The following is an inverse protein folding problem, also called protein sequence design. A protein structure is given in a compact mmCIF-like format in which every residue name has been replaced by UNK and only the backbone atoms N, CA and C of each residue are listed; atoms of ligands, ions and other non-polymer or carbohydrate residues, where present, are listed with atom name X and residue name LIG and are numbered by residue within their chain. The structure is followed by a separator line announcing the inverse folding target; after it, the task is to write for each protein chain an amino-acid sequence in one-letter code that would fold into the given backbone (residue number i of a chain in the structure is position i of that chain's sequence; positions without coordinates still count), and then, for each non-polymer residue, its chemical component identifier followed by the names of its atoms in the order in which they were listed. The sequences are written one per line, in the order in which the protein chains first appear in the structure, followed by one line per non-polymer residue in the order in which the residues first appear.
data_IF_041176280179
#
_entry.id   IF_041176280179
#
_cell.length_a   1.000
_cell.length_b   1.000
_cell.length_c   1.000
_cell.angle_alpha   90.00
_cell.angle_beta   90.00
_cell.angle_gamma   90.00
#
_symmetry.space_group_name_H-M   'P 1'
#
loop_
_entity.id
_entity.type
_entity.pdbx_description
1 polymer ?
#
# COMPACT_ATOMS: atom_id res chain seq x y z
N UNK A 1 -21.25 -0.89 -14.12
CA UNK A 1 -20.85 -2.02 -14.84
C UNK A 1 -19.98 -2.42 -15.67
N UNK A 2 -19.08 -3.41 -15.49
CA UNK A 2 -17.90 -4.04 -16.14
C UNK A 2 -17.31 -5.01 -15.54
N UNK A 3 -16.06 -5.31 -16.19
CA UNK A 3 -15.00 -6.35 -16.14
C UNK A 3 -13.89 -5.79 -15.47
N UNK A 4 -13.67 -6.23 -14.25
CA UNK A 4 -11.83 -6.45 -13.75
C UNK A 4 -11.53 -7.33 -14.60
N UNK A 5 -9.81 -7.19 -14.98
CA UNK A 5 -9.65 -8.14 -15.98
C UNK A 5 -7.60 -7.75 -15.25
N UNK A 6 -7.56 -9.06 -15.44
CA UNK A 6 -5.73 -9.10 -14.73
C UNK A 6 -4.76 -10.13 -15.91
N UNK A 7 -3.99 -9.81 -16.50
CA UNK A 7 -3.38 -9.93 -17.55
C UNK A 7 -4.43 -10.61 -18.69
N UNK A 8 -5.52 -9.94 -18.97
CA UNK A 8 -6.50 -10.62 -19.76
C UNK A 8 -7.44 -11.45 -19.51
N UNK A 9 -7.24 -11.98 -18.18
CA UNK A 9 -8.16 -12.54 -17.58
C UNK A 9 -8.91 -12.24 -16.49
N UNK A 10 -10.25 -12.13 -16.67
CA UNK A 10 -11.94 -11.93 -15.98
C UNK A 10 -11.51 -12.24 -14.36
N UNK A 11 -11.31 -11.54 -13.65
CA UNK A 11 -11.23 -11.79 -12.39
C UNK A 11 -12.64 -11.94 -11.68
N UNK A 12 -12.89 -13.60 -10.98
CA UNK A 12 -13.94 -13.91 -10.34
C UNK A 12 -13.86 -14.06 -9.22
N UNK A 13 -12.93 -14.45 -8.71
CA UNK A 13 -12.93 -14.82 -7.26
C UNK A 13 -11.43 -14.34 -6.45
N UNK A 14 -10.77 -13.83 -5.78
CA UNK A 14 -9.91 -13.65 -4.90
C UNK A 14 -8.30 -14.60 -5.63
N UNK A 15 -7.89 -14.39 -5.57
CA UNK A 15 -6.00 -14.70 -6.32
C UNK A 15 -4.98 -14.42 -5.22
N UNK A 16 -4.11 -15.60 -5.14
CA UNK A 16 -2.57 -14.76 -4.49
C UNK A 16 -1.43 -13.80 -5.21
N UNK A 17 -2.48 -13.60 -6.64
CA UNK A 17 -1.83 -12.85 -7.45
C UNK A 17 -2.00 -11.52 -6.98
N UNK A 18 -2.80 -10.60 -6.27
CA UNK A 18 -3.46 -9.55 -5.81
C UNK A 18 -3.80 -9.68 -4.17
N UNK A 19 -3.55 -8.68 -3.65
CA UNK A 19 -3.71 -8.66 -2.24
C UNK A 19 -4.21 -7.54 -2.18
N UNK A 20 -4.81 -7.19 -0.60
CA UNK A 20 -5.40 -5.94 -0.12
C UNK A 20 -4.98 -6.04 1.06
N UNK A 21 -4.11 -4.05 1.60
CA UNK A 21 -3.90 -4.19 2.58
C UNK A 21 -4.96 -2.52 2.94
N UNK A 22 -5.93 -2.86 3.95
CA UNK A 22 -7.26 -2.27 4.54
C UNK A 22 -6.60 -0.89 5.59
N UNK A 23 -7.10 -0.32 5.85
CA UNK A 23 -7.07 0.99 6.67
C UNK A 23 -7.15 0.31 8.01
N UNK A 24 -8.00 -1.01 8.22
CA UNK A 24 -8.51 -1.38 9.80
C UNK A 24 -6.95 -2.30 10.48
N UNK A 25 -6.39 -1.59 11.52
CA UNK A 25 -5.36 -2.77 12.14
C UNK A 25 -5.80 -4.08 12.82
N UNK A 26 -6.79 -4.81 12.43
CA UNK A 26 -7.67 -5.94 12.71
C UNK A 26 -7.28 -6.63 11.51
N UNK A 27 -6.10 -6.74 10.27
CA UNK A 27 -5.66 -7.78 9.67
C UNK A 27 -5.02 -8.52 9.86
N UNK A 28 -4.92 -8.55 11.50
CA UNK A 28 -3.58 -9.46 12.10
C UNK A 28 -4.44 -10.70 12.24
N UNK A 29 -4.17 -11.99 12.54
CA UNK A 29 -4.48 -12.98 13.45
C UNK A 29 -4.22 -12.92 15.06
N UNK A 30 -4.74 -12.55 15.39
CA UNK A 30 -4.42 -12.01 16.94
C UNK A 30 -3.94 -12.95 17.67
N UNK A 31 -4.09 -14.23 17.16
CA UNK A 31 -3.53 -15.87 18.01
C UNK A 31 -2.36 -16.48 16.94
N UNK A 32 -1.91 -16.04 16.82
CA UNK A 32 -0.58 -16.08 15.63
C UNK A 32 0.81 -14.20 16.35
N UNK A 33 1.90 -15.00 16.26
CA UNK A 33 2.88 -13.88 16.49
C UNK A 33 2.94 -12.95 15.28
N UNK A 34 3.91 -11.98 15.10
CA UNK A 34 3.99 -11.21 14.28
C UNK A 34 4.22 -11.85 12.94
N UNK A 35 5.38 -12.78 13.27
CA UNK A 35 6.64 -13.83 12.49
C UNK A 35 5.55 -14.35 11.72
N UNK A 36 4.76 -14.86 12.61
CA UNK A 36 3.29 -15.90 11.87
C UNK A 36 2.62 -15.27 11.10
N UNK A 37 1.81 -14.14 11.39
CA UNK A 37 1.21 -14.07 10.32
C UNK A 37 1.95 -13.24 9.39
N UNK A 38 2.95 -13.04 9.18
CA UNK A 38 3.71 -13.44 7.70
C UNK A 38 3.97 -14.43 7.53
N UNK A 39 4.30 -15.46 7.72
CA UNK A 39 4.22 -17.15 7.15
C UNK A 39 2.56 -17.40 6.93
N UNK A 40 2.04 -17.06 7.82
CA UNK A 40 0.86 -18.04 7.21
C UNK A 40 0.51 -18.13 5.88
N UNK A 41 0.41 -16.87 5.26
CA UNK A 41 -0.46 -16.92 3.63
C UNK A 41 0.80 -17.51 2.86
N UNK A 42 1.75 -17.70 2.91
CA UNK A 42 2.86 -18.31 2.64
C UNK A 42 2.65 -19.97 2.40
N UNK A 43 2.55 -20.03 3.71
CA UNK A 43 2.40 -21.86 4.30
C UNK A 43 0.79 -22.05 3.18
N UNK A 44 -0.46 -21.44 3.58
CA UNK A 44 -1.41 -22.33 2.58
C UNK A 44 -1.40 -21.74 1.42
N UNK A 45 -0.39 -21.16 0.78
CA UNK A 45 -0.11 -21.03 -1.02
C UNK A 45 0.99 -22.05 -1.14
N UNK A 46 1.27 -22.90 -0.46
CA UNK A 46 2.26 -24.23 -0.15
C UNK A 46 3.57 -24.42 0.00
N UNK A 47 4.28 -23.28 0.56
CA UNK A 47 5.27 -23.25 0.90
C UNK A 47 5.54 -23.73 2.18
N UNK A 48 6.45 -24.85 2.38
CA UNK A 48 6.49 -26.25 3.69
C UNK A 48 7.69 -26.14 3.87
N UNK A 49 9.02 -25.55 3.80
CA UNK A 49 9.99 -25.20 3.97
C UNK A 49 10.37 -24.17 5.35
N UNK A 50 10.48 -24.28 6.32
CA UNK A 50 10.70 -24.09 7.44
C UNK A 50 11.88 -22.95 7.47
N UNK A 51 13.02 -22.86 6.56
CA UNK A 51 14.01 -22.06 6.37
C UNK A 51 13.74 -20.82 5.70
N UNK A 52 12.67 -21.24 4.77
CA UNK A 52 12.58 -20.63 3.61
C UNK A 52 11.94 -19.50 4.33
N UNK A 53 10.38 -20.00 5.18
CA UNK A 53 9.65 -19.35 5.89
C UNK A 53 10.15 -18.08 6.51
N UNK A 54 11.17 -18.60 7.06
CA UNK A 54 11.86 -17.99 8.60
C UNK A 54 12.35 -16.58 7.93
N UNK A 55 13.60 -17.12 6.89
CA UNK A 55 14.09 -16.10 5.52
C UNK A 55 13.29 -14.75 5.60
N UNK A 56 12.17 -15.23 4.77
CA UNK A 56 11.12 -14.34 4.36
C UNK A 56 10.45 -13.56 5.07
N UNK A 57 9.76 -13.89 6.37
CA UNK A 57 9.62 -13.61 7.26
C UNK A 57 10.06 -12.19 8.29
N UNK A 58 11.82 -12.53 8.11
CA UNK A 58 12.62 -12.26 8.63
C UNK A 58 12.73 -10.89 8.15
N UNK A 59 13.28 -11.08 6.47
CA UNK A 59 13.56 -9.85 5.51
C UNK A 59 12.21 -9.15 5.47
N UNK A 60 10.95 -9.30 5.41
CA UNK A 60 9.86 -8.62 5.94
C UNK A 60 10.08 -7.83 6.63
N UNK A 61 10.11 -8.21 8.05
CA UNK A 61 10.28 -7.52 9.35
C UNK A 61 11.50 -6.63 9.21
N UNK A 62 12.03 -6.87 8.86
CA UNK A 62 13.70 -5.87 8.38
C UNK A 62 13.22 -4.59 7.67
N UNK A 63 12.35 -4.96 7.02
CA UNK A 63 11.73 -3.71 5.53
C UNK A 63 11.24 -2.70 6.19
N UNK A 64 9.94 -3.29 7.57
CA UNK A 64 9.16 -2.39 7.99
C UNK A 64 9.83 -1.59 9.20
N UNK A 65 11.06 -2.54 9.54
CA UNK A 65 11.68 -2.04 10.67
C UNK A 65 11.24 -2.49 12.25
N UNK A 66 11.24 -3.53 12.18
CA UNK A 66 10.29 -5.02 13.08
C UNK A 66 10.67 -5.66 13.63
N UNK A 67 12.17 -5.82 13.36
CA UNK A 67 13.16 -7.17 12.90
C UNK A 67 13.47 -7.89 14.92
N UNK A 68 13.40 -6.94 15.30
CA UNK A 68 13.35 -7.91 16.79
C UNK A 68 11.69 -8.04 17.52
N UNK A 69 10.69 -7.87 16.98
CA UNK A 69 9.17 -7.96 17.12
C UNK A 69 8.59 -9.43 16.46
N UNK A 70 9.59 -10.09 16.04
CA UNK A 70 8.39 -11.16 15.17
C UNK A 70 7.89 -12.32 16.37
N UNK A 71 8.32 -12.25 17.44
CA UNK A 71 7.82 -13.01 18.38
C UNK A 71 6.48 -12.50 19.62
N UNK A 72 6.37 -11.04 19.08
CA UNK A 72 5.23 -10.59 19.99
C UNK A 72 3.67 -11.17 19.42
N UNK A 73 2.97 -10.60 20.00
CA UNK A 73 1.37 -10.69 19.22
C UNK A 73 0.95 -9.41 19.04
N UNK A 74 -0.14 -9.41 17.91
CA UNK A 74 -0.60 -7.84 17.69
C UNK A 74 -1.09 -7.02 19.03
N UNK A 75 -1.90 -8.01 20.00
CA UNK A 75 -2.24 -7.22 21.07
C UNK A 75 -1.40 -6.09 21.56
N UNK A 76 0.35 -6.52 21.61
CA UNK A 76 1.33 -6.04 21.76
C UNK A 76 2.02 -5.18 21.23
N UNK A 77 1.24 -4.57 20.03
CA UNK A 77 1.77 -3.96 18.71
C UNK A 77 0.93 -2.30 19.17
N UNK A 78 1.34 -1.48 18.79
CA UNK A 78 0.75 -0.18 18.72
C UNK A 78 0.05 -0.03 17.12
N UNK A 79 -0.75 0.56 16.66
CA UNK A 79 -1.74 0.84 15.41
C UNK A 79 -0.52 0.77 14.32
N UNK A 80 -0.13 1.63 14.38
CA UNK A 80 1.04 1.76 13.10
C UNK A 80 2.37 0.88 12.95
N UNK A 81 2.82 -0.01 14.31
CA UNK A 81 3.12 -1.47 14.00
C UNK A 81 2.53 -2.30 13.50
N UNK A 82 1.11 -2.55 13.75
CA UNK A 82 0.08 -3.45 13.35
C UNK A 82 0.14 -3.15 11.60
N UNK A 83 -0.33 -1.94 11.21
CA UNK A 83 -0.56 -1.47 10.11
C UNK A 83 0.93 -2.17 9.01
N UNK A 84 2.69 -1.60 9.80
CA UNK A 84 3.39 -2.36 9.00
C UNK A 84 3.53 -3.97 8.57
N UNK A 85 3.18 -4.65 10.12
CA UNK A 85 2.79 -5.88 9.99
C UNK A 85 2.11 -6.37 9.02
N UNK A 86 0.95 -5.57 8.91
CA UNK A 86 0.40 -5.93 7.87
C UNK A 86 0.65 -5.98 5.95
N UNK A 87 1.30 -4.53 5.67
CA UNK A 87 2.00 -4.42 4.65
C UNK A 87 2.96 -5.50 4.26
N UNK A 88 3.59 -5.96 4.95
CA UNK A 88 4.58 -6.71 5.47
C UNK A 88 4.63 -8.25 5.13
N UNK A 89 3.18 -8.80 5.35
CA UNK A 89 2.25 -9.96 5.20
C UNK A 89 1.54 -9.91 3.86
N UNK A 90 1.69 -8.92 3.37
CA UNK A 90 0.94 -8.89 2.00
C UNK A 90 2.11 -9.05 0.85
N UNK A 91 3.25 -8.31 1.09
CA UNK A 91 4.40 -7.89 0.66
C UNK A 91 4.67 -9.53 0.46
N UNK A 92 4.92 -10.06 1.29
CA UNK A 92 5.91 -11.71 1.37
C UNK A 92 4.97 -12.59 0.26
N UNK A 93 3.47 -12.32 -0.41
CA UNK A 93 3.23 -13.01 -1.54
C UNK A 93 3.96 -12.72 -2.87
N UNK A 94 4.67 -11.52 -2.90
CA UNK A 94 5.14 -11.28 -4.21
C UNK A 94 4.36 -11.15 -4.78
N UNK A 95 2.94 -10.21 -4.87
CA UNK A 95 1.73 -10.30 -5.78
C UNK A 95 2.16 -9.29 -7.00
N UNK A 96 1.10 -9.58 -7.94
CA UNK A 96 1.63 -9.08 -8.94
C UNK A 96 0.44 -7.13 -9.13
N UNK A 97 -0.45 -7.35 -7.99
CA UNK A 97 -1.39 -6.42 -8.01
C UNK A 97 -0.98 -6.49 -6.72
N UNK A 98 -1.20 -5.13 -5.94
CA UNK A 98 -1.30 -4.28 -4.24
C UNK A 98 -2.51 -3.07 -4.83
N UNK A 99 -3.45 -3.95 -3.96
CA UNK A 99 -4.68 -2.53 -3.95
C UNK A 99 -4.21 -1.78 -1.89
N UNK A 100 -4.29 -1.16 -1.64
CA UNK A 100 -4.24 -0.05 -1.05
C UNK A 100 -5.19 0.82 0.21
N UNK A 101 -5.77 1.33 0.83
CA UNK A 101 -6.58 1.85 1.35
C UNK A 101 -6.25 2.47 2.79
N UNK A 102 -5.76 4.22 2.20
CA UNK A 102 -5.10 4.61 3.24
C UNK A 102 -4.01 4.11 3.96
N UNK A 103 -2.91 3.21 3.78
CA UNK A 103 -1.97 2.31 3.89
C UNK A 103 -1.23 3.64 5.29
N UNK A 104 -0.86 4.64 5.13
CA UNK A 104 -0.07 5.48 5.67
C UNK A 104 -0.41 6.46 6.31
N UNK A 105 -1.66 6.57 6.74
CA UNK A 105 -2.38 7.53 7.75
C UNK A 105 -2.48 7.31 8.91
N UNK A 106 -1.72 5.72 9.78
CA UNK A 106 -1.50 6.05 11.50
C UNK A 106 0.20 6.11 11.63
N UNK A 107 1.09 6.40 10.21
CA UNK A 107 2.29 6.61 10.59
C UNK A 107 2.76 8.18 10.66
N UNK A 108 4.18 7.71 11.54
CA UNK A 108 4.76 9.05 11.99
C UNK A 108 5.20 9.41 10.38
N UNK A 109 5.64 10.36 10.21
CA UNK A 109 6.49 10.62 8.55
C UNK A 109 7.82 10.05 8.82
N UNK A 110 8.47 9.74 9.36
CA UNK A 110 9.84 9.04 9.03
C UNK A 110 8.95 8.07 8.75
N UNK A 111 8.99 6.89 9.68
CA UNK A 111 8.01 5.65 9.20
C UNK A 111 7.39 5.41 8.02
N UNK A 112 7.00 6.75 7.90
CA UNK A 112 5.63 6.51 6.59
C UNK A 112 6.72 7.05 5.02
N UNK A 113 7.70 7.55 4.89
CA UNK A 113 8.62 7.79 3.98
C UNK A 113 9.38 6.60 4.01
N UNK A 114 9.86 5.81 5.02
CA UNK A 114 10.54 4.90 4.44
C UNK A 114 10.10 3.90 4.13
N UNK A 115 7.98 3.45 4.41
CA UNK A 115 7.46 2.77 3.62
C UNK A 115 7.41 3.25 2.34
N UNK A 116 7.64 4.05 2.40
CA UNK A 116 6.58 4.64 0.54
C UNK A 116 8.08 4.49 -0.13
N UNK A 117 9.18 4.60 0.52
CA UNK A 117 10.39 4.52 -0.73
C UNK A 117 10.82 3.24 -0.64
N UNK A 118 10.63 2.24 0.10
CA UNK A 118 10.32 0.32 -0.01
C UNK A 118 9.51 0.09 -0.77
N UNK A 119 8.06 1.13 -0.81
CA UNK A 119 7.09 0.55 -1.62
C UNK A 119 7.08 0.32 -3.25
N UNK A 120 7.67 1.71 -3.13
CA UNK A 120 8.51 1.87 -5.10
C UNK A 120 9.47 1.28 -5.06
N UNK A 121 10.64 1.07 -4.25
CA UNK A 121 11.52 0.20 -4.76
C UNK A 121 10.45 -1.58 -5.24
N UNK A 122 10.06 -1.70 -4.42
CA UNK A 122 9.02 -3.19 -4.87
C UNK A 122 8.68 -2.98 -6.20
N UNK A 123 7.95 -2.21 -5.82
CA UNK A 123 7.26 -1.83 -7.59
C UNK A 123 8.36 -1.66 -8.32
N UNK A 124 9.15 -1.25 -8.72
CA UNK A 124 10.25 -1.08 -9.27
C UNK A 124 10.96 -2.64 -9.84
N UNK A 125 11.24 -3.41 -8.75
CA UNK A 125 11.59 -4.94 -8.70
C UNK A 125 11.13 -6.05 -9.31
N UNK A 126 9.82 -6.03 -8.62
CA UNK A 126 8.65 -6.97 -9.10
C UNK A 126 7.64 -6.72 -10.03
N UNK A 127 7.68 -5.83 -10.47
CA UNK A 127 7.14 -4.59 -11.93
C UNK A 127 5.86 -4.72 -11.61
N UNK A 128 5.14 -4.67 -9.97
CA UNK A 128 4.04 -5.09 -9.20
C UNK A 128 3.03 -3.70 -9.94
N UNK A 129 1.63 -3.75 -9.88
CA UNK A 129 0.94 -2.89 -9.90
C UNK A 129 0.65 -2.35 -8.88
N UNK A 130 0.80 -0.83 -8.01
CA UNK A 130 -0.19 -0.88 -7.19
C UNK A 130 -1.13 0.11 -7.31
N UNK A 131 -2.09 0.16 -6.94
CA UNK A 131 -3.55 0.66 -6.80
C UNK A 131 -3.69 1.55 -5.23
N UNK A 132 -3.61 2.71 -4.74
CA UNK A 132 -3.24 3.13 -3.98
C UNK A 132 -4.42 4.20 -3.20
N UNK A 133 -5.29 4.55 -2.58
CA UNK A 133 -6.12 5.23 -1.99
C UNK A 133 -6.07 5.58 -0.84
N UNK A 134 -5.74 7.37 -1.40
CA UNK A 134 -5.53 8.23 -0.42
C UNK A 134 -6.15 9.63 -0.40
N UNK A 135 -6.41 10.27 0.92
CA UNK A 135 -6.63 11.28 1.01
C UNK A 135 -5.92 12.57 1.01
N UNK A 136 -4.34 12.41 0.94
CA UNK A 136 -3.30 13.18 0.94
C UNK A 136 -2.97 12.73 -0.24
N UNK A 137 -3.03 14.42 -1.16
CA UNK A 137 -2.74 14.72 -2.20
C UNK A 137 -1.21 14.43 -2.48
N UNK A 138 -0.18 14.94 -1.40
CA UNK A 138 1.50 14.97 -1.52
C UNK A 138 1.69 13.08 -1.91
N UNK A 139 1.21 12.19 -0.93
CA UNK A 139 1.08 11.07 -1.04
C UNK A 139 0.87 10.41 -2.82
N UNK A 140 -0.09 11.10 -3.01
CA UNK A 140 -0.70 10.59 -4.38
C UNK A 140 0.72 10.78 -5.41
N UNK A 141 0.93 12.26 -5.51
CA UNK A 141 2.06 12.99 -6.78
C UNK A 141 2.63 12.13 -6.16
N UNK A 142 3.69 11.79 -4.94
CA UNK A 142 5.04 11.65 -4.83
C UNK A 142 4.81 9.89 -5.59
N UNK A 143 3.85 9.31 -4.98
CA UNK A 143 4.10 7.90 -5.15
C UNK A 143 3.73 7.07 -6.51
N UNK A 144 2.33 7.82 -6.96
CA UNK A 144 1.81 7.53 -8.00
C UNK A 144 1.83 8.15 -9.73
N UNK A 145 1.88 6.81 -10.81
CA UNK A 145 2.61 7.51 -11.83
C UNK A 145 1.50 8.02 -12.94
N UNK A 146 0.12 7.62 -12.08
CA UNK A 146 -1.37 8.46 -12.49
C UNK A 146 -1.84 8.51 -11.53
N UNK A 147 -2.37 9.71 -10.74
CA UNK A 147 -3.61 10.03 -10.08
C UNK A 147 -4.60 10.50 -10.39
N UNK A 148 -5.43 9.59 -9.83
CA UNK A 148 -7.11 9.95 -10.25
C UNK A 148 -7.89 11.03 -8.75
N UNK A 149 -8.63 11.51 -8.76
CA UNK A 149 -9.38 12.53 -7.97
C UNK A 149 -10.90 11.62 -8.64
N UNK A 150 -11.49 11.48 -7.29
CA UNK A 150 -12.78 11.05 -7.35
C UNK A 150 -13.48 11.81 -6.47
N UNK A 151 -15.43 11.92 -7.49
CA UNK A 151 -16.30 13.11 -6.13
C UNK A 151 -16.69 12.29 -5.54
N UNK A 152 -17.57 12.66 -4.42
CA UNK A 152 -18.41 11.87 -3.70
C UNK A 152 -19.17 11.29 -4.31
N UNK A 153 -19.42 11.38 -5.43
CA UNK A 153 -20.78 10.70 -6.47
C UNK A 153 -20.32 9.58 -6.87
N UNK A 154 -18.73 9.23 -6.73
CA UNK A 154 -17.54 8.31 -7.69
C UNK A 154 -17.33 8.37 -8.67
N UNK A 155 -17.37 9.55 -9.66
CA UNK A 155 -17.25 10.09 -10.98
C UNK A 155 -15.68 10.38 -10.77
N UNK A 156 -14.97 10.27 -12.01
CA UNK A 156 -13.35 10.64 -12.06
C UNK A 156 -13.64 12.29 -12.26
N UNK A 157 -12.81 12.73 -11.55
CA UNK A 157 -13.16 14.78 -12.07
C UNK A 157 -11.70 14.63 -12.62
N UNK A 158 -10.47 14.53 -12.21
CA UNK A 158 -9.27 14.26 -12.40
C UNK A 158 -8.75 13.22 -12.58
N UNK A 159 -7.68 12.80 -14.09
CA UNK A 159 -7.54 11.79 -14.42
C UNK A 159 -6.19 12.58 -15.14
N UNK A 160 -4.93 12.20 -14.04
CA UNK A 160 -3.66 12.32 -15.22
C UNK A 160 -2.48 11.80 -14.56
N UNK A 161 -1.80 11.58 -16.06
CA UNK A 161 -0.51 10.78 -15.82
C UNK A 161 0.67 11.60 -15.53
N UNK A 162 1.58 11.46 -14.58
CA UNK A 162 2.73 12.38 -14.24
C UNK A 162 3.82 12.27 -14.83
N UNK A 163 4.04 13.06 -14.90
CA UNK A 163 5.45 13.72 -16.35
C UNK A 163 6.62 13.99 -15.17
N UNK A 164 6.43 13.72 -13.87
CA UNK A 164 7.43 14.60 -13.07
C UNK A 164 8.21 13.01 -12.94
N UNK A 165 10.18 13.09 -13.24
CA UNK A 165 10.71 12.33 -13.08
C UNK A 165 10.71 11.33 -11.71
N UNK A 166 10.84 10.71 -11.43
CA UNK A 166 10.72 10.08 -9.89
C UNK A 166 12.47 9.55 -9.52
N UNK A 167 12.53 9.92 -8.62
CA UNK A 167 11.91 10.25 -7.41
C UNK A 167 10.95 11.55 -7.28
N UNK A 168 9.78 11.67 -7.17
CA UNK A 168 9.25 12.91 -7.27
C UNK A 168 9.44 13.59 -5.57
N UNK A 169 9.78 14.83 -5.54
CA UNK A 169 9.51 15.79 -4.58
C UNK A 169 8.81 16.89 -4.57
N UNK A 170 8.54 17.57 -3.38
CA UNK A 170 7.64 18.79 -3.21
C UNK A 170 8.91 20.15 -4.21
N UNK A 171 9.77 19.67 -4.25
CA UNK A 171 10.81 20.74 -4.81
C UNK A 171 11.28 19.99 -6.42
N UNK A 172 10.34 19.23 -7.07
CA UNK A 172 10.60 18.77 -8.53
C UNK A 172 9.49 19.54 -9.33
N UNK A 173 10.22 19.79 -10.57
CA UNK A 173 9.41 20.91 -11.30
C UNK A 173 8.22 20.47 -12.14
N UNK A 174 6.84 21.03 -11.90
CA UNK A 174 5.93 20.84 -12.26
C UNK A 174 5.00 20.21 -10.99
N UNK A 175 5.48 19.68 -9.77
CA UNK A 175 4.93 19.62 -8.45
C UNK A 175 3.93 20.53 -7.91
N UNK A 176 4.33 21.60 -7.77
CA UNK A 176 3.62 22.72 -7.27
C UNK A 176 1.90 23.05 -8.04
N UNK A 177 2.18 22.47 -9.77
CA UNK A 177 1.10 22.86 -10.30
C UNK A 177 -0.04 21.67 -10.37
N UNK A 178 0.38 20.50 -10.37
CA UNK A 178 0.18 19.38 -10.00
C UNK A 178 -0.71 19.62 -9.03
N UNK A 179 -0.19 19.82 -7.54
CA UNK A 179 -0.74 19.97 -6.29
C UNK A 179 -1.76 20.71 -6.33
N UNK A 180 -1.25 22.01 -7.08
CA UNK A 180 -2.37 23.27 -6.99
C UNK A 180 -3.78 22.46 -7.58
N UNK A 181 -3.54 21.82 -8.37
CA UNK A 181 -4.72 21.48 -9.81
C UNK A 181 -5.71 20.57 -8.50
N UNK A 182 -4.89 19.96 -8.03
CA UNK A 182 -5.88 18.41 -7.37
C UNK A 182 -6.64 19.11 -6.14
N UNK A 183 -6.21 20.19 -4.92
CA UNK A 183 -6.30 21.06 -4.12
C UNK A 183 -7.01 21.51 -4.33
N UNK A 184 -7.35 22.51 -5.38
CA UNK A 184 -8.67 23.73 -5.83
C UNK A 184 -9.74 22.73 -6.44
N UNK A 185 -9.65 21.76 -7.02
CA UNK A 185 -10.95 20.80 -7.31
C UNK A 185 -11.20 20.09 -5.82
N UNK A 186 -10.19 19.53 -4.80
CA UNK A 186 -11.07 19.49 -3.69
C UNK A 186 -12.02 20.61 -3.18
N UNK A 187 -11.13 22.00 -3.06
CA UNK A 187 -12.26 22.88 -2.36
C UNK A 187 -13.01 23.22 -3.09
N UNK A 188 -13.49 22.87 -4.09
CA UNK A 188 -14.74 23.76 -5.01
C UNK A 188 -15.64 22.60 -4.63
N UNK A 189 -15.13 21.46 -4.73
CA UNK A 189 -16.56 20.02 -4.30
C UNK A 189 -17.15 20.55 -2.73
N UNK A 190 -16.04 21.24 -1.87
CA UNK A 190 -16.47 21.29 -0.64
C UNK A 190 -17.45 22.30 -0.54
N UNK A 191 -17.22 23.23 -1.25
CA UNK A 191 -17.94 25.25 -1.14
C UNK A 191 -18.97 25.24 -1.91
N UNK A 192 -19.47 23.69 -3.06
CA UNK A 192 -20.73 23.26 -3.23
C UNK A 192 -22.14 23.19 -2.65
N UNK A 193 -21.47 22.21 -1.41
CA UNK A 193 -22.38 21.72 0.12
C UNK A 193 -22.42 22.46 1.03
N UNK A 194 -21.94 24.18 0.80
CA UNK A 194 -22.63 24.76 1.98
C UNK A 194 -23.96 25.61 1.53
#
# INVERSE_FOLDING_TARGET
EGDILVDGVKVDKPGIDRIMVFQDFNQLFPWKTVKKNIQYPLKVNGLKDKAELERIAQAHLDMVGLSDKGDLYPHQLSGGMKQRVAIAKGLALNPKIILMDEPFASLDAMTRNKLQAELLRIKEKENATVIFITHNIQEALVLGHRALLMSRIGEIEIDLESQITKPVTPASEGYGQMWKMFNDALWEENDDNQ
#
